data_IF_357169335025
#
_entry.id   IF_357169335025
#
_cell.length_a   1.000
_cell.length_b   1.000
_cell.length_c   1.000
_cell.angle_alpha   90.00
_cell.angle_beta   90.00
_cell.angle_gamma   90.00
#
_symmetry.space_group_name_H-M   'P 1'
#
loop_
_entity.id
_entity.type
_entity.pdbx_description
1 polymer ?
#
# COMPACT_ATOMS: atom_id res chain seq x y z
N UNK A 1 -9.97 3.32 13.96
CA UNK A 1 -9.33 2.43 13.24
C UNK A 1 -9.42 1.75 12.12
N UNK A 2 -9.24 1.75 10.96
CA UNK A 2 -9.43 0.57 10.20
C UNK A 2 -8.43 -0.19 9.62
N UNK A 3 -8.20 -1.82 9.87
CA UNK A 3 -7.79 -2.08 9.23
C UNK A 3 -7.67 -3.75 8.95
N UNK A 4 -7.09 -5.14 9.43
CA UNK A 4 -7.02 -6.31 9.03
C UNK A 4 -7.82 -6.94 10.17
N UNK A 5 -7.91 -6.42 10.94
CA UNK A 5 -8.36 -7.45 12.71
C UNK A 5 -7.96 -6.66 13.92
N UNK A 6 -8.97 -7.79 14.88
CA UNK A 6 -8.31 -6.82 16.20
C UNK A 6 -7.62 -8.19 17.18
N UNK A 7 -6.85 -9.55 16.11
CA UNK A 7 -6.94 -10.44 17.04
C UNK A 7 -6.33 -9.83 18.03
N UNK A 8 -5.93 -9.95 19.51
CA UNK A 8 -4.98 -9.82 20.56
C UNK A 8 -5.93 -8.66 21.65
N UNK A 9 -7.06 -8.44 21.24
CA UNK A 9 -7.46 -6.82 21.33
C UNK A 9 -7.65 -7.39 22.80
N UNK A 10 -8.70 -8.39 23.28
CA UNK A 10 -9.08 -8.68 24.26
C UNK A 10 -7.89 -8.69 26.22
N UNK A 11 -7.03 -9.31 25.19
CA UNK A 11 -5.42 -9.64 26.20
C UNK A 11 -5.14 -7.60 26.18
N UNK A 12 -4.81 -6.74 25.23
CA UNK A 12 -4.49 -5.93 24.95
C UNK A 12 -5.50 -4.77 26.47
N UNK A 13 -6.37 -5.01 26.45
CA UNK A 13 -7.66 -4.33 26.85
C UNK A 13 -7.26 -4.72 28.94
N UNK A 14 -7.13 -5.97 28.95
CA UNK A 14 -6.48 -6.32 30.69
C UNK A 14 -5.54 -6.39 30.92
N UNK A 15 -4.46 -6.00 29.68
CA UNK A 15 -3.01 -5.40 30.45
C UNK A 15 -3.68 -3.87 30.46
N UNK A 16 -4.36 -3.14 30.37
CA UNK A 16 -4.32 -1.37 29.82
C UNK A 16 -3.47 -0.97 28.83
N UNK A 17 -3.32 -1.77 27.99
CA UNK A 17 -2.46 -1.31 27.03
C UNK A 17 -3.58 -1.01 25.90
N UNK A 18 -4.92 -1.24 25.77
CA UNK A 18 -5.70 -0.61 24.71
C UNK A 18 -7.40 0.04 25.61
N UNK A 19 -8.00 0.35 24.68
CA UNK A 19 -9.06 0.80 25.50
C UNK A 19 -10.31 -0.31 25.39
N UNK A 20 -11.48 -0.01 25.65
CA UNK A 20 -12.63 -0.72 25.54
C UNK A 20 -13.54 0.45 24.46
N UNK A 21 -13.51 -0.29 22.97
CA UNK A 21 -13.88 0.16 21.87
C UNK A 21 -15.59 0.89 22.13
N UNK A 22 -15.53 2.00 21.36
CA UNK A 22 -16.89 1.85 21.03
C UNK A 22 -17.83 0.99 20.32
N UNK A 23 -17.46 0.97 19.37
CA UNK A 23 -17.64 -0.06 17.85
C UNK A 23 -16.84 -0.82 17.98
N UNK A 24 -16.97 -1.91 17.28
CA UNK A 24 -16.27 -2.78 16.34
C UNK A 24 -17.01 -3.48 15.30
N UNK A 25 -16.75 -3.35 14.13
CA UNK A 25 -17.24 -3.15 12.67
C UNK A 25 -17.00 -3.70 11.89
N UNK A 26 -17.29 -5.01 11.62
CA UNK A 26 -16.85 -5.89 10.48
C UNK A 26 -17.31 -5.22 8.98
N UNK A 27 -16.81 -5.13 8.27
CA UNK A 27 -17.19 -4.78 6.49
C UNK A 27 -16.92 -6.53 5.45
N UNK A 28 -18.23 -6.62 4.71
CA UNK A 28 -17.91 -7.81 3.95
C UNK A 28 -17.91 -9.23 4.64
N UNK A 29 -17.03 -9.91 5.07
CA UNK A 29 -17.40 -11.28 5.37
C UNK A 29 -17.86 -11.70 6.72
N UNK A 30 -18.16 -10.34 7.70
CA UNK A 30 -18.72 -10.23 8.68
C UNK A 30 -17.49 -10.76 10.11
N UNK A 31 -16.21 -10.83 9.40
CA UNK A 31 -15.44 -11.13 10.24
C UNK A 31 -14.13 -10.18 10.83
N UNK A 32 -13.70 -9.79 12.06
CA UNK A 32 -13.10 -8.85 12.45
C UNK A 32 -11.35 -9.69 13.42
N UNK A 33 -11.80 -11.04 13.00
CA UNK A 33 -10.40 -12.24 13.32
C UNK A 33 -9.24 -12.52 12.57
N UNK A 34 -9.01 -11.45 11.38
CA UNK A 34 -7.81 -11.85 10.57
C UNK A 34 -6.51 -11.42 10.75
N UNK A 35 -6.56 -10.34 11.36
CA UNK A 35 -4.91 -10.10 11.68
C UNK A 35 -5.02 -9.38 13.19
N UNK A 36 -3.74 -8.61 13.63
CA UNK A 36 -3.24 -8.38 14.29
C UNK A 36 -3.01 -6.86 14.41
N UNK A 37 -2.72 -6.37 13.32
CA UNK A 37 -2.64 -4.68 13.31
C UNK A 37 -3.47 -4.45 13.75
N UNK A 38 -4.58 -3.82 13.43
CA UNK A 38 -5.40 -3.48 14.13
C UNK A 38 -5.37 -3.18 15.69
N UNK A 39 -5.47 -4.35 16.51
CA UNK A 39 -4.67 -4.23 17.82
C UNK A 39 -3.90 -2.80 17.96
N UNK A 40 -3.07 -3.48 17.27
CA UNK A 40 -1.70 -2.61 18.00
C UNK A 40 -1.59 -1.51 17.53
N UNK A 41 -2.31 -0.95 16.46
CA UNK A 41 -2.85 0.15 15.56
C UNK A 41 -3.66 1.02 16.52
N UNK A 42 -4.34 0.62 17.50
CA UNK A 42 -5.27 1.06 18.34
C UNK A 42 -4.68 1.32 19.60
N UNK A 43 -3.78 -0.02 20.14
CA UNK A 43 -2.34 0.79 21.42
C UNK A 43 -1.81 1.80 21.27
N UNK A 44 -1.12 1.49 19.89
CA UNK A 44 -0.60 3.12 20.17
C UNK A 44 -1.37 4.27 19.74
N UNK A 45 -3.08 4.58 19.28
CA UNK A 45 -3.36 5.40 19.71
C UNK A 45 -3.66 5.82 21.02
N UNK A 46 -3.76 4.48 22.02
CA UNK A 46 -4.09 4.80 23.27
C UNK A 46 -2.98 5.08 23.88
N UNK A 47 -1.71 4.86 24.01
CA UNK A 47 -0.73 5.04 24.13
C UNK A 47 -0.44 6.96 24.19
N UNK A 48 -0.78 7.42 23.27
CA UNK A 48 -0.91 8.83 22.69
C UNK A 48 -1.73 9.07 23.23
N UNK A 49 -2.74 9.35 23.19
CA UNK A 49 -4.61 9.93 23.20
C UNK A 49 -5.09 9.30 24.19
N UNK A 50 -5.24 9.08 25.80
CA UNK A 50 -5.94 7.75 26.15
C UNK A 50 -7.38 8.21 26.39
N UNK A 51 -7.48 9.61 26.32
CA UNK A 51 -8.74 10.07 26.15
C UNK A 51 -10.06 10.03 25.13
N UNK A 52 -9.21 9.57 23.96
CA UNK A 52 -9.77 8.70 22.75
C UNK A 52 -10.83 8.35 22.86
N UNK A 53 -11.83 8.20 22.39
CA UNK A 53 -12.73 7.15 21.99
C UNK A 53 -12.80 6.48 20.67
N UNK A 54 -12.62 5.81 20.94
CA UNK A 54 -11.84 4.42 20.04
C UNK A 54 -13.00 3.41 19.08
N UNK A 55 -13.30 3.20 17.59
CA UNK A 55 -13.82 2.77 16.88
C UNK A 55 -13.07 1.88 16.10
N UNK A 56 -13.49 0.67 15.66
CA UNK A 56 -13.01 -0.05 15.05
C UNK A 56 -13.48 -0.73 13.87
N UNK A 57 -12.74 -0.56 12.23
CA UNK A 57 -13.44 -1.05 10.96
C UNK A 57 -12.32 -2.58 10.65
N UNK A 58 -13.10 -3.35 10.52
CA UNK A 58 -12.30 -4.67 9.49
C UNK A 58 -12.56 -4.88 8.04
N UNK A 59 -11.72 -4.60 7.93
CA UNK A 59 -11.77 -4.37 5.87
C UNK A 59 -11.11 -5.31 5.11
N UNK A 60 -10.89 -5.86 4.16
CA UNK A 60 -10.35 -6.91 3.07
C UNK A 60 -10.38 -6.56 1.51
N UNK A 61 -11.43 -5.94 0.91
CA UNK A 61 -11.94 -5.16 -0.03
C UNK A 61 -11.43 -4.06 -0.58
N UNK A 62 -11.63 -3.79 -1.42
CA UNK A 62 -11.77 -2.06 -2.04
C UNK A 62 -13.08 -1.62 -1.45
N UNK A 63 -14.22 -2.60 -2.10
CA UNK A 63 -15.53 -2.20 -1.33
C UNK A 63 -15.82 -1.98 0.40
N UNK A 64 -15.28 -3.11 0.76
CA UNK A 64 -15.16 -2.81 2.44
C UNK A 64 -14.52 -1.51 2.77
N UNK A 65 -13.45 -1.41 2.51
CA UNK A 65 -12.81 0.41 2.39
C UNK A 65 -13.90 1.24 2.08
N UNK A 66 -14.39 1.13 0.98
CA UNK A 66 -15.14 2.12 0.73
C UNK A 66 -16.43 2.42 1.33
N UNK A 67 -17.07 1.36 1.75
CA UNK A 67 -18.54 1.33 3.04
C UNK A 67 -17.79 1.58 4.28
N UNK A 68 -16.37 0.99 4.86
CA UNK A 68 -15.55 1.80 5.99
C UNK A 68 -15.59 3.36 6.29
N UNK A 69 -14.77 3.71 5.33
CA UNK A 69 -14.56 4.92 5.10
C UNK A 69 -15.98 5.96 5.49
N UNK A 70 -16.85 5.59 4.22
CA UNK A 70 -18.47 6.03 4.44
C UNK A 70 -18.87 6.06 5.40
N UNK A 71 -18.87 4.89 6.24
CA UNK A 71 -19.79 5.09 7.43
C UNK A 71 -19.09 5.62 9.00
N UNK A 72 -17.49 5.63 9.11
CA UNK A 72 -17.10 6.01 9.82
C UNK A 72 -16.46 8.00 9.99
N UNK A 73 -16.48 8.26 8.36
CA UNK A 73 -16.49 10.04 8.36
C UNK A 73 -17.69 10.62 8.53
N UNK A 74 -18.85 10.03 8.62
CA UNK A 74 -20.24 10.66 9.28
C UNK A 74 -20.17 10.22 10.81
N UNK A 75 -19.32 9.79 11.54
CA UNK A 75 -19.26 9.23 13.16
C UNK A 75 -18.09 9.51 13.92
N UNK A 76 -17.06 9.82 12.94
CA UNK A 76 -15.75 10.09 14.44
C UNK A 76 -14.96 11.29 13.33
N UNK A 77 -14.37 11.87 14.04
CA UNK A 77 -13.29 12.82 13.85
C UNK A 77 -11.98 12.33 12.89
N UNK A 78 -11.75 11.63 13.46
CA UNK A 78 -10.35 11.04 12.68
C UNK A 78 -10.67 9.65 12.26
N UNK A 79 -9.94 9.09 11.41
CA UNK A 79 -10.19 7.50 10.67
C UNK A 79 -8.54 8.13 10.34
N UNK A 80 -8.24 6.79 10.73
CA UNK A 80 -6.81 6.31 10.52
C UNK A 80 -6.52 4.70 10.36
N UNK A 81 -5.92 4.40 8.99
CA UNK A 81 -5.62 2.94 7.98
C UNK A 81 -4.28 2.77 7.90
N UNK A 82 -4.13 1.82 7.82
CA UNK A 82 -3.01 1.24 7.14
C UNK A 82 -3.16 0.24 5.88
N UNK A 83 -4.41 0.55 4.98
CA UNK A 83 -4.74 -0.59 4.45
C UNK A 83 -4.12 -0.06 2.83
N UNK A 84 -4.11 -1.14 1.57
CA UNK A 84 -3.05 -0.22 0.40
C UNK A 84 -4.41 -1.00 -0.27
N UNK A 85 -4.15 -0.91 -1.57
CA UNK A 85 -4.80 -1.63 -2.90
C UNK A 85 -3.89 -1.19 -3.82
N UNK A 86 -3.74 -2.82 -5.04
CA UNK A 86 -2.66 -2.40 -5.89
C UNK A 86 -3.37 -1.75 -7.24
N UNK A 87 -3.59 -0.60 -7.57
CA UNK A 87 -4.30 0.16 -7.88
C UNK A 87 -2.61 1.23 -8.04
N UNK A 88 -2.20 1.75 -9.54
CA UNK A 88 -1.63 3.18 -9.69
C UNK A 88 -1.98 4.15 -8.62
N UNK A 89 -1.37 4.37 -7.75
CA UNK A 89 -1.02 5.84 -6.99
C UNK A 89 -1.35 7.31 -8.14
N UNK A 90 -2.66 7.09 -8.53
CA UNK A 90 -2.98 8.44 -9.38
C UNK A 90 -4.28 9.36 -9.08
N UNK A 91 -4.39 9.34 -7.97
CA UNK A 91 -5.75 9.67 -7.34
C UNK A 91 -7.34 9.32 -7.74
N UNK A 92 -7.23 8.28 -8.61
CA UNK A 92 -8.32 8.04 -9.94
C UNK A 92 -9.16 6.80 -9.61
N UNK A 93 -8.07 5.90 -8.62
CA UNK A 93 -8.96 4.88 -7.87
C UNK A 93 -10.43 4.91 -7.16
N UNK A 94 -11.23 4.27 -7.26
CA UNK A 94 -12.16 4.27 -6.28
C UNK A 94 -11.93 4.21 -5.13
N UNK A 95 -11.38 3.46 -4.34
CA UNK A 95 -11.11 4.08 -3.35
C UNK A 95 -10.16 5.35 -2.74
N UNK A 96 -9.34 5.50 -3.46
CA UNK A 96 -9.06 7.47 -3.19
C UNK A 96 -9.86 8.16 -3.69
N UNK A 97 -10.59 8.05 -4.57
CA UNK A 97 -11.62 9.23 -4.77
C UNK A 97 -12.99 8.84 -3.74
N UNK A 98 -13.19 8.16 -3.37
CA UNK A 98 -14.12 7.58 -2.20
C UNK A 98 -13.27 8.46 -0.79
N UNK A 99 -12.58 7.93 -0.51
CA UNK A 99 -11.27 8.97 0.60
C UNK A 99 -11.72 10.21 0.56
N UNK A 100 -11.39 10.84 -0.62
CA UNK A 100 -11.43 12.24 -0.81
C UNK A 100 -12.60 13.04 -0.98
N UNK A 101 -13.74 12.30 -1.60
CA UNK A 101 -15.30 12.52 -1.28
C UNK A 101 -15.97 12.21 0.11
N UNK A 102 -15.38 11.51 0.93
CA UNK A 102 -15.69 11.77 2.39
C UNK A 102 -14.83 12.91 2.97
N UNK A 103 -14.00 13.39 2.73
CA UNK A 103 -13.31 14.23 3.47
C UNK A 103 -13.60 15.84 2.98
N UNK A 104 -14.51 15.71 1.52
CA UNK A 104 -14.73 16.96 1.07
C UNK A 104 -16.13 17.27 1.65
N UNK A 105 -17.25 16.23 2.05
CA UNK A 105 -18.50 16.18 2.48
C UNK A 105 -18.46 17.10 3.39
N UNK A 106 -19.58 18.40 2.98
CA UNK A 106 -19.93 19.49 3.97
C UNK A 106 -20.11 19.40 5.44
N UNK A 107 -21.20 18.04 5.52
CA UNK A 107 -22.32 17.61 6.68
C UNK A 107 -21.53 16.49 7.40
N UNK A 108 -20.53 16.12 6.95
CA UNK A 108 -20.10 15.02 7.69
C UNK A 108 -18.25 15.48 8.69
N UNK A 109 -18.64 15.07 10.05
CA UNK A 109 -17.53 15.41 11.02
C UNK A 109 -16.23 14.86 10.82
N UNK A 110 -16.14 14.02 9.94
CA UNK A 110 -14.59 13.89 10.14
C UNK A 110 -13.12 15.10 9.84
N UNK A 111 -12.62 15.29 10.38
CA UNK A 111 -11.99 16.81 10.60
C UNK A 111 -10.20 15.95 9.78
N UNK A 112 -9.96 14.75 9.91
CA UNK A 112 -8.62 14.42 9.37
C UNK A 112 -8.97 13.37 8.87
N UNK A 113 -8.38 11.65 7.60
CA UNK A 113 -8.16 10.88 7.37
C UNK A 113 -6.32 11.42 7.22
N UNK A 114 -5.91 9.86 7.97
CA UNK A 114 -4.47 9.82 8.16
C UNK A 114 -4.42 8.17 7.95
N UNK A 115 -3.21 8.15 6.66
CA UNK A 115 -3.07 7.01 6.25
C UNK A 115 -1.43 6.55 6.15
N UNK A 116 -1.36 4.93 6.29
CA UNK A 116 -0.21 4.83 6.02
C UNK A 116 0.13 4.95 4.50
N UNK A 117 1.35 5.28 4.34
CA UNK A 117 2.43 4.96 2.43
C UNK A 117 2.43 4.07 2.24
N UNK A 118 2.47 2.54 3.16
CA UNK A 118 3.28 1.53 2.23
C UNK A 118 4.12 1.01 2.88
N UNK A 119 4.81 0.07 2.22
CA UNK A 119 6.49 -0.49 2.73
C UNK A 119 6.99 -1.28 1.61
N UNK A 120 7.10 -0.39 0.27
CA UNK A 120 6.95 -1.39 -0.55
C UNK A 120 8.31 -0.82 -1.09
N UNK A 121 9.45 -0.04 -1.02
CA UNK A 121 10.10 0.59 -1.67
C UNK A 121 11.06 -0.26 -2.16
N UNK A 122 11.73 -1.30 -1.18
CA UNK A 122 12.24 -2.09 -1.44
C UNK A 122 11.90 -3.29 -2.55
N UNK A 123 10.60 -3.20 -2.67
CA UNK A 123 9.66 -4.31 -3.54
C UNK A 123 9.07 -3.68 -4.69
N UNK A 124 9.48 -2.46 -5.16
CA UNK A 124 8.91 -2.06 -6.00
C UNK A 124 10.10 -1.31 -7.14
N UNK A 125 9.76 -1.20 -8.72
CA UNK A 125 11.11 -1.00 -9.89
C UNK A 125 10.00 0.06 -10.43
N UNK A 126 10.38 0.91 -11.00
CA UNK A 126 9.95 1.73 -11.91
C UNK A 126 11.07 1.76 -13.66
N UNK A 127 10.16 2.36 -14.35
CA UNK A 127 11.40 2.58 -15.50
C UNK A 127 10.50 2.44 -16.98
N UNK A 128 11.30 3.11 -18.32
CA UNK A 128 10.94 3.15 -19.36
C UNK A 128 10.87 1.70 -20.19
N UNK A 129 10.14 1.05 -20.55
CA UNK A 129 10.43 -0.08 -21.76
C UNK A 129 11.48 0.29 -22.55
N UNK A 130 12.07 -0.60 -22.52
CA UNK A 130 13.45 -0.97 -23.01
C UNK A 130 13.87 -2.45 -23.82
N UNK A 131 13.08 -2.37 -25.23
CA UNK A 131 13.49 -4.14 -25.64
C UNK A 131 14.98 -4.66 -25.60
N UNK A 132 15.33 -5.95 -24.50
CA UNK A 132 16.53 -6.61 -24.32
C UNK A 132 16.15 -7.97 -25.31
N UNK A 133 16.61 -9.28 -25.21
CA UNK A 133 16.63 -10.22 -25.95
C UNK A 133 14.89 -10.92 -26.41
N UNK A 134 14.81 -11.64 -27.44
CA UNK A 134 13.33 -11.99 -27.89
C UNK A 134 12.84 -13.18 -26.42
N UNK A 135 11.31 -13.00 -26.56
CA UNK A 135 11.33 -14.04 -25.49
C UNK A 135 11.33 -15.82 -25.52
N UNK A 136 11.30 -16.06 -26.35
CA UNK A 136 11.88 -17.46 -27.11
C UNK A 136 13.55 -17.72 -26.57
N UNK A 137 13.97 -16.77 -26.46
CA UNK A 137 15.75 -17.04 -26.18
C UNK A 137 15.89 -17.14 -24.29
N UNK A 138 14.96 -16.43 -23.51
CA UNK A 138 14.58 -16.87 -22.10
C UNK A 138 13.54 -17.87 -21.69
N UNK A 139 13.08 -18.47 -22.63
CA UNK A 139 12.15 -19.78 -22.38
C UNK A 139 10.48 -19.59 -22.22
N UNK A 140 10.55 -18.17 -22.98
CA UNK A 140 8.98 -17.76 -23.00
C UNK A 140 8.90 -18.83 -24.44
N UNK A 141 7.25 -18.98 -24.45
CA UNK A 141 6.52 -19.43 -25.91
C UNK A 141 6.47 -18.63 -26.85
N UNK A 142 6.03 -17.70 -26.40
CA UNK A 142 5.80 -16.56 -27.77
C UNK A 142 6.88 -15.79 -27.41
N UNK A 143 6.76 -15.16 -29.37
CA UNK A 143 8.04 -14.10 -29.52
C UNK A 143 7.40 -12.93 -28.82
N UNK A 144 8.44 -11.83 -29.27
CA UNK A 144 8.52 -10.36 -28.49
C UNK A 144 9.45 -10.40 -27.65
N UNK A 145 10.39 -9.26 -27.81
CA UNK A 145 11.47 -8.49 -26.90
C UNK A 145 10.58 -9.15 -25.70
N UNK A 146 11.74 -9.08 -23.95
CA UNK A 146 11.42 -9.13 -23.12
C UNK A 146 12.22 -7.39 -22.62
N UNK A 147 11.51 -6.50 -21.25
CA UNK A 147 12.08 -5.85 -21.03
C UNK A 147 13.66 -6.17 -19.92
N UNK A 148 14.38 -5.20 -20.83
CA UNK A 148 15.60 -5.27 -20.30
C UNK A 148 16.17 -4.26 -18.57
N UNK A 149 16.20 -5.09 -18.04
CA UNK A 149 16.18 -4.43 -16.19
C UNK A 149 17.54 -3.80 -16.15
N UNK A 150 18.66 -4.74 -16.43
CA UNK A 150 20.21 -4.18 -16.56
C UNK A 150 20.89 -3.86 -18.02
N UNK A 151 20.81 -2.63 -17.81
CA UNK A 151 21.54 -1.92 -19.33
C UNK A 151 23.37 -2.57 -19.12
N UNK A 152 24.18 -2.86 -18.07
CA UNK A 152 25.47 -3.15 -17.92
C UNK A 152 25.85 -4.27 -18.54
N UNK A 153 25.50 -4.88 -19.62
CA UNK A 153 25.84 -6.04 -19.89
C UNK A 153 25.94 -7.53 -18.93
N UNK A 154 25.53 -7.63 -18.09
CA UNK A 154 26.04 -8.70 -17.17
C UNK A 154 25.14 -9.78 -17.91
N UNK A 155 26.31 -10.71 -18.00
CA UNK A 155 25.66 -12.06 -19.05
C UNK A 155 25.26 -13.06 -18.02
N UNK A 156 24.36 -12.80 -17.23
CA UNK A 156 23.91 -13.18 -16.26
C UNK A 156 22.41 -14.14 -16.72
N UNK A 157 22.00 -14.85 -16.11
CA UNK A 157 20.45 -15.90 -15.91
C UNK A 157 19.51 -15.02 -17.56
N UNK A 158 19.13 -15.10 -18.57
CA UNK A 158 17.87 -14.21 -19.28
C UNK A 158 18.95 -13.05 -19.71
N UNK A 159 20.11 -12.63 -19.39
CA UNK A 159 20.43 -11.17 -20.22
C UNK A 159 20.28 -10.31 -19.97
N UNK A 160 19.68 -9.86 -18.50
CA UNK A 160 19.44 -9.30 -18.16
C UNK A 160 17.78 -8.66 -18.16
N UNK A 161 17.39 -9.59 -18.37
CA UNK A 161 15.83 -9.58 -18.78
C UNK A 161 14.73 -9.97 -17.37
N UNK A 162 15.24 -10.36 -16.29
CA UNK A 162 14.79 -10.54 -15.14
C UNK A 162 15.15 -9.63 -13.88
N UNK A 163 14.10 -9.15 -13.39
CA UNK A 163 14.03 -8.50 -11.64
C UNK A 163 14.26 -9.64 -11.02
N UNK A 164 14.97 -10.00 -10.17
CA UNK A 164 15.26 -11.28 -9.59
C UNK A 164 14.55 -10.76 -8.01
N UNK A 165 14.22 -11.74 -7.31
CA UNK A 165 13.79 -11.73 -5.58
C UNK A 165 13.60 -13.38 -4.86
N UNK A 166 14.82 -13.19 -3.66
CA UNK A 166 14.61 -15.04 -3.06
C UNK A 166 13.13 -14.95 -2.49
N UNK A 167 12.63 -16.01 -2.62
CA UNK A 167 11.27 -16.74 -1.58
C UNK A 167 11.78 -17.77 -0.90
N UNK A 168 10.90 -18.14 -0.29
CA UNK A 168 10.92 -19.44 0.75
C UNK A 168 9.86 -20.11 0.47
N UNK A 169 10.08 -21.64 0.66
CA UNK A 169 8.83 -22.89 1.11
C UNK A 169 7.38 -21.91 1.90
N UNK A 170 6.65 -22.09 0.96
CA UNK A 170 5.37 -21.50 1.45
C UNK A 170 4.86 -19.96 1.03
N UNK A 171 6.11 -19.37 0.52
CA UNK A 171 5.57 -18.02 0.33
C UNK A 171 4.68 -17.95 -0.76
N UNK A 172 3.83 -16.93 -0.91
CA UNK A 172 2.90 -16.32 -1.55
C UNK A 172 3.77 -14.99 -3.06
N UNK A 173 3.60 -15.38 -3.54
CA UNK A 173 4.32 -14.13 -4.12
C UNK A 173 2.84 -13.70 -4.88
N UNK A 174 2.83 -12.32 -4.78
CA UNK A 174 2.20 -11.74 -5.93
C UNK A 174 2.17 -10.78 -6.66
N UNK A 175 2.87 -10.76 -7.81
CA UNK A 175 2.72 -9.71 -8.97
C UNK A 175 2.11 -8.67 -9.29
N UNK A 176 2.24 -7.18 -9.29
CA UNK A 176 1.21 -6.20 -10.22
C UNK A 176 2.38 -5.24 -10.84
N UNK A 177 1.91 -5.73 -12.26
CA UNK A 177 2.71 -4.50 -13.38
C UNK A 177 1.45 -3.34 -13.19
N UNK A 178 2.18 -2.17 -14.02
CA UNK A 178 1.18 -1.40 -14.06
C UNK A 178 1.85 -0.45 -15.21
N UNK A 179 1.22 0.21 -15.81
CA UNK A 179 2.15 0.96 -17.66
C UNK A 179 1.27 2.80 -17.22
N UNK A 180 1.72 3.25 -18.01
CA UNK A 180 1.14 5.03 -17.80
C UNK A 180 0.43 5.07 -19.13
N UNK A 181 -0.30 3.81 -19.83
CA UNK A 181 -1.44 3.82 -20.56
C UNK A 181 -2.58 4.98 -19.93
N UNK A 182 -3.80 5.46 -20.32
CA UNK A 182 -4.87 5.93 -19.65
C UNK A 182 -5.44 4.76 -18.96
N UNK A 183 -5.99 5.22 -17.60
CA UNK A 183 -6.79 3.52 -16.83
C UNK A 183 -7.96 3.73 -17.99
N UNK A 184 -8.18 2.59 -18.17
CA UNK A 184 -9.26 1.68 -19.01
C UNK A 184 -9.29 2.30 -20.41
N UNK A 185 -8.24 2.50 -21.06
CA UNK A 185 -8.58 2.92 -22.46
C UNK A 185 -6.76 2.54 -22.97
N UNK A 186 -6.09 1.57 -21.92
CA UNK A 186 -4.55 0.93 -22.83
C UNK A 186 -4.85 0.31 -24.03
N UNK A 187 -4.01 0.55 -25.15
CA UNK A 187 -3.92 -0.26 -26.62
C UNK A 187 -2.60 -0.60 -26.54
N UNK A 188 -1.63 -0.70 -25.20
CA UNK A 188 -0.02 -1.45 -25.39
C UNK A 188 -0.59 -2.58 -24.60
N UNK A 189 -0.06 -3.88 -25.27
CA UNK A 189 -0.39 -4.88 -24.71
C UNK A 189 0.89 -5.49 -24.10
N UNK A 190 1.36 -5.76 -22.88
CA UNK A 190 2.24 -6.17 -21.98
C UNK A 190 2.23 -7.41 -21.13
N UNK A 191 2.65 -8.44 -21.38
CA UNK A 191 2.66 -9.70 -20.71
C UNK A 191 3.45 -9.55 -19.48
N UNK A 192 3.44 -10.21 -18.39
CA UNK A 192 4.17 -10.64 -16.52
C UNK A 192 4.13 -12.02 -17.16
N UNK A 193 5.68 -12.25 -16.23
CA UNK A 193 5.55 -14.01 -16.52
C UNK A 193 6.82 -13.77 -14.95
N UNK A 194 6.30 -14.91 -14.64
CA UNK A 194 7.00 -15.15 -12.80
C UNK A 194 7.72 -16.61 -13.59
N UNK A 195 9.55 -16.93 -13.62
CA UNK A 195 10.27 -17.47 -13.82
C UNK A 195 11.15 -18.22 -13.15
N UNK A 196 11.56 -19.16 -12.98
CA UNK A 196 12.93 -19.73 -12.07
C UNK A 196 14.02 -19.97 -13.07
N UNK A 197 14.51 -19.68 -11.97
CA UNK A 197 16.33 -19.41 -11.99
C UNK A 197 17.16 -20.34 -13.72
N UNK A 198 16.19 -21.37 -14.36
CA UNK A 198 16.62 -22.15 -15.50
C UNK A 198 15.79 -21.79 -16.49
N UNK A 199 14.42 -20.62 -16.48
CA UNK A 199 14.25 -20.10 -17.22
C UNK A 199 12.59 -21.37 -17.26
N UNK A 200 12.13 -21.60 -16.95
CA UNK A 200 10.81 -22.29 -16.35
C UNK A 200 9.66 -21.19 -16.01
N UNK A 201 8.35 -21.35 -16.84
CA UNK A 201 7.72 -20.20 -16.68
C UNK A 201 6.48 -20.94 -15.16
N UNK A 202 6.77 -20.35 -14.20
CA UNK A 202 6.01 -20.83 -12.91
C UNK A 202 4.56 -20.17 -12.76
N UNK A 203 4.50 -19.10 -13.34
CA UNK A 203 3.44 -18.09 -13.54
C UNK A 203 3.16 -17.37 -14.37
N UNK A 204 2.01 -16.79 -15.19
CA UNK A 204 1.95 -15.64 -16.13
C UNK A 204 0.61 -15.01 -16.19
N UNK A 205 0.45 -13.78 -16.41
CA UNK A 205 -0.46 -12.96 -16.70
C UNK A 205 -0.26 -12.69 -18.33
N UNK A 206 -1.27 -12.85 -19.20
CA UNK A 206 -1.35 -12.66 -20.98
C UNK A 206 -2.23 -11.84 -21.23
N UNK A 207 -3.26 -11.36 -20.22
CA UNK A 207 -4.41 -10.61 -20.82
C UNK A 207 -4.31 -9.58 -21.94
N UNK A 208 -4.65 -10.06 -23.40
CA UNK A 208 -5.21 -9.22 -23.84
C UNK A 208 -5.18 -7.33 -23.65
N UNK A 209 -4.83 -6.55 -23.76
CA UNK A 209 -5.16 -5.46 -24.13
C UNK A 209 -5.87 -4.53 -24.95
N UNK A 210 -7.11 -3.69 -24.73
CA UNK A 210 -7.89 -3.28 -25.75
C UNK A 210 -8.41 -3.80 -26.82
N UNK A 211 -8.97 -5.21 -26.27
CA UNK A 211 -10.12 -5.75 -27.34
C UNK A 211 -11.04 -6.15 -26.69
N UNK A 212 -11.46 -5.79 -25.94
CA UNK A 212 -12.79 -5.59 -24.90
C UNK A 212 -13.05 -4.86 -23.70
N UNK A 213 -14.13 -5.00 -22.98
CA UNK A 213 -14.88 -4.07 -21.69
C UNK A 213 -13.98 -4.81 -20.90
N UNK A 214 -12.97 -4.01 -20.08
CA UNK A 214 -12.40 -4.30 -18.54
C UNK A 214 -10.79 -5.40 -18.62
N UNK A 215 -10.70 -5.13 -20.12
CA UNK A 215 -9.34 -5.62 -20.71
C UNK A 215 -8.74 -4.43 -20.99
N UNK A 216 -9.04 -3.64 -21.05
CA UNK A 216 -8.76 -1.63 -21.42
C UNK A 216 -7.56 -1.36 -20.17
N UNK A 217 -7.78 -1.96 -19.33
CA UNK A 217 -6.91 -1.75 -17.92
C UNK A 217 -5.08 -1.86 -17.91
N UNK A 218 -4.26 -0.79 -17.67
CA UNK A 218 -2.77 -1.08 -18.27
C UNK A 218 -2.32 -1.47 -17.55
N UNK A 219 -2.42 -2.77 -16.62
CA UNK A 219 -2.25 -3.64 -15.67
C UNK A 219 -1.81 -5.40 -16.10
N UNK A 220 -1.27 -5.79 -15.75
CA UNK A 220 -0.76 -7.57 -15.12
C UNK A 220 -1.22 -7.51 -13.97
N UNK A 221 -1.52 -9.05 -13.17
CA UNK A 221 -1.24 -9.21 -12.15
C UNK A 221 -1.00 -10.64 -12.08
N UNK A 222 -0.56 -11.45 -11.38
CA UNK A 222 -0.48 -12.84 -10.71
C UNK A 222 -0.20 -13.08 -9.80
N UNK A 223 -0.51 -14.48 -9.35
CA UNK A 223 -0.60 -14.83 -7.77
C UNK A 223 0.12 -16.48 -8.24
N UNK A 224 1.62 -16.66 -7.23
CA UNK A 224 1.94 -17.65 -7.33
C UNK A 224 2.44 -18.02 -6.07
N UNK A 225 1.86 -19.83 -5.46
CA UNK A 225 2.58 -20.00 -4.26
C UNK A 225 3.49 -20.87 -4.21
N UNK A 226 4.75 -20.21 -3.87
CA UNK A 226 6.49 -21.55 -3.77
C UNK A 226 6.29 -22.31 -2.90
N UNK A 227 6.29 -24.15 -3.36
CA UNK A 227 6.19 -25.09 -2.64
C UNK A 227 7.40 -25.61 -2.57
N UNK A 228 8.81 -25.21 -2.89
CA UNK A 228 10.04 -25.99 -2.91
C UNK A 228 10.68 -25.51 -1.82
N UNK A 229 12.32 -25.45 -2.00
CA UNK A 229 13.17 -25.28 -0.99
C UNK A 229 13.59 -23.49 -1.43
N UNK A 230 14.17 -23.00 -0.53
CA UNK A 230 14.74 -21.39 -0.89
C UNK A 230 15.20 -21.48 -2.31
N UNK A 231 14.95 -20.28 -3.08
CA UNK A 231 15.44 -20.13 -4.44
C UNK A 231 15.64 -18.43 -4.81
N UNK A 232 16.27 -18.64 -6.06
CA UNK A 232 15.31 -16.95 -6.61
C UNK A 232 14.78 -17.22 -7.67
N UNK A 233 13.21 -16.37 -7.81
CA UNK A 233 12.55 -16.00 -8.55
C UNK A 233 12.84 -14.71 -9.38
N UNK A 234 12.24 -14.77 -10.94
CA UNK A 234 12.22 -13.63 -11.77
C UNK A 234 10.71 -13.12 -12.23
N UNK A 235 10.47 -12.26 -12.20
CA UNK A 235 9.99 -10.77 -12.43
C UNK A 235 10.31 -10.49 -14.17
N UNK A 236 9.78 -11.06 -15.24
CA UNK A 236 9.82 -10.64 -16.65
C UNK A 236 8.71 -10.17 -17.66
N UNK A 237 8.98 -8.97 -18.20
CA UNK A 237 7.84 -8.54 -18.73
C UNK A 237 8.35 -8.15 -20.54
N UNK A 238 6.97 -8.69 -21.16
CA UNK A 238 7.12 -8.96 -22.35
C UNK A 238 6.34 -8.49 -23.56
N UNK A 239 6.93 -7.47 -23.75
CA UNK A 239 6.09 -6.77 -25.05
C UNK A 239 5.96 -8.53 -26.90
N UNK A 240 4.55 -8.52 -26.39
CA UNK A 240 3.72 -9.33 -26.95
C UNK A 240 3.73 -9.29 -28.49
N UNK A 241 4.93 -10.06 -29.33
CA UNK A 241 4.69 -9.71 -30.79
C UNK A 241 5.45 -8.17 -30.86
N UNK A 242 6.09 -7.88 -30.25
CA UNK A 242 6.47 -6.69 -30.39
C UNK A 242 5.29 -5.27 -30.89
N UNK A 243 4.18 -5.56 -30.44
CA UNK A 243 3.05 -4.89 -30.72
C UNK A 243 2.65 -3.18 -29.95
N UNK A 244 3.43 -3.03 -28.81
CA UNK A 244 3.29 -2.40 -28.06
C UNK A 244 4.17 -0.92 -27.91
N UNK A 245 4.01 -0.07 -28.05
CA UNK A 245 4.49 1.19 -28.43
C UNK A 245 5.49 1.34 -26.63
N UNK A 246 6.64 2.19 -26.80
CA UNK A 246 7.50 2.30 -25.29
C UNK A 246 6.76 2.68 -24.23
N UNK A 247 6.37 2.62 -22.76
CA UNK A 247 5.62 2.88 -21.87
C UNK A 247 6.59 3.15 -20.68
N UNK A 248 6.01 3.60 -19.40
CA UNK A 248 6.84 3.80 -17.94
C UNK A 248 5.95 2.90 -17.60
N UNK A 249 6.95 1.98 -16.64
CA UNK A 249 5.91 0.75 -16.16
C UNK A 249 6.55 0.95 -14.49
N UNK A 250 5.26 0.64 -13.45
CA UNK A 250 5.78 0.26 -11.91
C UNK A 250 5.41 -1.25 -11.72
N UNK A 251 6.73 -1.92 -11.37
CA UNK A 251 6.71 -3.01 -11.15
C UNK A 251 6.37 -3.42 -9.57
N UNK A 252 5.63 -4.16 -8.63
CA UNK A 252 6.05 -4.46 -7.54
C UNK A 252 5.42 -5.96 -7.49
N UNK A 253 6.43 -6.34 -6.07
CA UNK A 253 6.42 -7.42 -5.46
C UNK A 253 5.58 -7.68 -4.42
N UNK A 254 4.40 -8.28 -4.34
CA UNK A 254 3.91 -8.03 -2.42
C UNK A 254 4.11 -9.30 -1.54
N UNK A 255 4.13 -10.23 -0.87
CA UNK A 255 3.95 -11.70 -0.42
C UNK A 255 3.01 -10.88 0.82
N UNK A 256 2.11 -12.37 1.06
CA UNK A 256 1.02 -12.81 2.44
C UNK A 256 2.04 -13.48 3.55
N UNK A 257 3.27 -13.62 3.39
CA UNK A 257 3.89 -13.95 4.73
C UNK A 257 4.71 -13.24 5.55
N UNK A 258 6.05 -14.03 5.96
CA UNK A 258 6.78 -13.37 7.04
C UNK A 258 7.32 -12.52 7.14
N UNK A 259 7.58 -12.37 5.78
CA UNK A 259 9.27 -11.60 5.22
C UNK A 259 8.43 -10.52 4.36
N UNK A 260 9.36 -9.22 3.77
CA UNK A 260 9.40 -8.69 2.84
C UNK A 260 9.67 -9.35 1.54
N UNK A 261 9.15 -9.39 0.76
CA UNK A 261 10.11 -9.48 -1.03
C UNK A 261 11.43 -8.06 -0.94
N UNK A 262 12.00 -8.87 -1.79
CA UNK A 262 12.94 -7.45 -2.17
C UNK A 262 13.46 -7.72 -3.78
N UNK A 263 13.38 -6.85 -4.06
CA UNK A 263 13.87 -6.42 -5.87
C UNK A 263 15.06 -6.53 -6.38
N UNK A 264 15.62 -7.10 -6.94
CA UNK A 264 17.06 -6.69 -7.13
C UNK A 264 17.47 -5.44 -7.72
N UNK A 265 16.38 -4.83 -8.43
CA UNK A 265 16.42 -3.70 -9.00
C UNK A 265 15.54 -3.11 -8.56
N UNK A 266 15.90 -2.02 -7.34
CA UNK A 266 14.66 -1.61 -6.86
C UNK A 266 14.64 0.14 -7.51
N UNK A 267 13.39 0.82 -7.28
CA UNK A 267 12.97 2.11 -7.21
C UNK A 267 12.42 2.27 -5.85
N UNK A 268 13.39 3.19 -5.16
CA UNK A 268 12.31 3.54 -3.65
C UNK A 268 11.46 4.51 -3.90
N UNK A 269 11.65 5.56 -5.07
CA UNK A 269 10.52 6.85 -5.71
C UNK A 269 9.44 6.26 -6.59
N UNK A 270 8.39 6.85 -6.26
CA UNK A 270 6.88 5.61 -7.17
C UNK A 270 6.68 4.66 -6.72
N UNK A 271 6.68 4.32 -4.79
CA UNK A 271 6.10 2.98 -5.12
C UNK A 271 5.08 2.94 -3.98
N UNK A 272 4.53 3.99 -4.15
CA UNK A 272 2.97 4.37 -2.93
C UNK A 272 2.25 3.54 -3.98
N UNK A 273 0.63 3.18 -3.60
CA UNK A 273 -0.26 2.32 -3.99
C UNK A 273 -1.49 3.12 -3.65
N UNK A 274 -2.89 3.02 -4.40
CA UNK A 274 -3.76 3.49 -3.76
C UNK A 274 -4.14 2.69 -2.15
N UNK A 275 -5.01 3.30 -1.50
CA UNK A 275 -5.41 4.67 -1.52
C UNK A 275 -4.52 5.59 -0.88
N UNK A 276 -3.54 5.62 -1.01
CA UNK A 276 -2.32 6.31 0.17
C UNK A 276 -2.51 7.72 -0.61
N UNK A 277 -2.68 7.92 -2.03
CA UNK A 277 -2.73 9.41 -2.87
C UNK A 277 -3.69 10.33 -3.09
N UNK A 278 -4.67 9.60 -2.23
CA UNK A 278 -6.09 10.36 -2.03
C UNK A 278 -5.79 11.58 -1.41
N UNK A 279 -6.75 12.31 -1.95
CA UNK A 279 -6.58 14.03 -1.88
C UNK A 279 -6.87 14.45 -0.75
N UNK A 280 -6.60 15.36 0.10
CA UNK A 280 -6.87 15.85 1.35
C UNK A 280 -6.36 14.75 2.71
N UNK A 281 -6.48 13.59 2.10
CA UNK A 281 -5.49 12.44 3.41
C UNK A 281 -4.17 12.97 3.65
N UNK A 282 -4.06 12.93 5.48
CA UNK A 282 -3.14 12.84 5.23
C UNK A 282 -1.62 11.52 5.02
N UNK A 283 -1.11 11.49 4.22
CA UNK A 283 0.29 9.99 4.10
C UNK A 283 1.12 9.96 4.60
N UNK A 284 1.22 9.26 5.56
CA UNK A 284 2.74 8.95 6.75
C UNK A 284 3.41 7.98 6.06
N UNK A 285 4.82 8.20 6.14
CA UNK A 285 5.67 7.47 5.80
C UNK A 285 6.63 7.12 7.06
N UNK A 286 7.53 5.93 7.58
CA UNK A 286 8.21 5.46 8.47
C UNK A 286 9.91 5.78 8.84
N UNK A 287 9.54 6.22 9.80
CA UNK A 287 10.73 6.19 10.77
C UNK A 287 11.31 5.53 11.39
N UNK A 288 12.57 5.07 11.63
CA UNK A 288 12.63 4.02 12.70
C UNK A 288 13.13 4.74 14.09
N UNK A 289 12.33 4.86 14.94
CA UNK A 289 12.49 5.24 16.08
C UNK A 289 13.44 5.26 16.92
N UNK A 290 14.46 4.24 16.77
CA UNK A 290 15.94 4.15 17.14
C UNK A 290 16.85 4.73 16.53
N UNK A 291 16.87 5.15 15.49
CA UNK A 291 17.52 5.83 14.06
C UNK A 291 17.37 6.96 13.60
N UNK A 292 16.22 7.43 13.54
CA UNK A 292 15.54 9.12 13.08
C UNK A 292 16.24 8.90 11.64
N UNK A 293 16.28 7.49 10.97
CA UNK A 293 16.06 7.96 9.67
C UNK A 293 15.25 7.33 9.51
N UNK A 294 14.27 7.59 7.73
CA UNK A 294 13.35 7.16 7.17
C UNK A 294 13.78 5.70 6.53
N UNK A 295 12.90 5.12 7.38
CA UNK A 295 12.84 3.40 6.68
C UNK A 295 13.05 2.91 5.60
N UNK A 296 13.97 1.64 5.67
CA UNK A 296 14.38 1.67 3.85
C UNK A 296 13.24 0.89 3.10
N UNK A 297 12.51 0.52 3.73
CA UNK A 297 11.25 -0.08 3.03
C UNK A 297 9.93 1.23 2.56
N UNK A 298 9.92 2.07 3.73
CA UNK A 298 9.50 3.14 3.33
C UNK A 298 8.71 3.45 2.07
N UNK A 299 7.49 3.42 1.90
CA UNK A 299 7.21 3.99 0.61
C UNK A 299 7.15 5.73 0.02
N UNK A 300 8.07 5.83 -1.05
CA UNK A 300 8.50 6.96 -1.30
C UNK A 300 7.67 7.90 -2.95
N UNK A 301 6.95 8.88 -2.35
CA UNK A 301 6.68 9.54 -3.53
C UNK A 301 7.54 9.65 -4.59
N UNK A 302 7.42 11.23 -6.03
CA UNK A 302 5.80 11.10 -5.94
C UNK A 302 4.76 10.47 -6.00
N UNK A 303 3.26 10.46 -6.35
CA UNK A 303 2.82 9.68 -6.64
C UNK A 303 3.15 9.55 -8.30
N UNK A 304 2.43 8.70 -8.59
CA UNK A 304 2.37 8.58 -10.20
C UNK A 304 2.02 10.00 -11.23
N UNK A 305 1.55 10.29 -10.79
CA UNK A 305 1.00 11.90 -11.63
C UNK A 305 1.93 13.06 -11.10
N UNK A 306 2.85 12.59 -10.35
CA UNK A 306 4.01 14.00 -10.31
C UNK A 306 3.54 14.54 -8.20
N UNK A 307 2.02 13.87 -7.58
CA UNK A 307 2.27 14.62 -6.30
C UNK A 307 2.50 14.34 -5.63
N UNK A 308 3.47 15.20 -4.58
CA UNK A 308 3.93 14.99 -3.02
C UNK A 308 3.54 14.30 -2.30
N UNK A 309 4.00 12.89 -1.60
CA UNK A 309 3.34 12.22 -1.00
C UNK A 309 4.29 11.21 -0.07
N UNK A 310 4.54 10.88 0.42
CA UNK A 310 3.63 10.70 1.43
C UNK A 310 4.69 12.49 1.99
N UNK A 311 3.12 12.86 2.96
CA UNK A 311 3.73 14.87 3.41
C UNK A 311 4.30 14.34 4.30
N UNK A 312 4.69 13.43 5.13
CA UNK A 312 5.50 13.63 6.61
C UNK A 312 5.53 12.09 7.43
N UNK A 313 6.30 12.05 7.81
CA UNK A 313 6.78 10.54 8.25
C UNK A 313 6.70 10.70 9.75
N UNK A 314 6.38 9.68 10.01
CA UNK A 314 6.37 9.09 11.56
C UNK A 314 7.43 7.73 12.12
N UNK A 315 6.95 8.03 13.97
CA UNK A 315 7.71 6.81 14.39
C UNK A 315 7.18 5.64 13.94
N UNK A 316 8.08 4.24 13.81
CA UNK A 316 7.80 3.20 13.28
C UNK A 316 8.76 2.43 14.89
N UNK A 317 8.17 0.91 14.51
CA UNK A 317 8.95 0.39 15.38
C UNK A 317 9.01 0.12 16.94
N UNK A 318 7.66 0.68 17.22
CA UNK A 318 7.18 0.76 18.42
C UNK A 318 6.72 -0.16 19.16
N UNK A 319 6.83 -0.33 20.54
CA UNK A 319 6.38 -1.12 21.70
C UNK A 319 5.09 -1.32 21.39
N UNK A 320 4.63 -2.26 21.21
CA UNK A 320 3.09 -2.91 21.43
C UNK A 320 2.89 -4.15 22.28
N UNK A 321 1.59 -4.71 22.77
CA UNK A 321 1.74 -5.92 23.26
C UNK A 321 2.10 -6.83 22.69
N UNK A 322 2.78 -7.80 23.22
CA UNK A 322 3.49 -9.39 22.01
C UNK A 322 2.40 -9.56 21.32
N UNK A 323 2.90 -10.11 19.78
CA UNK A 323 2.07 -10.49 18.97
C UNK A 323 2.66 -11.64 18.40
N UNK A 324 1.86 -12.81 17.48
CA UNK A 324 2.16 -13.89 17.04
C UNK A 324 2.80 -13.17 15.64
N UNK A 325 3.03 -12.22 14.69
CA UNK A 325 3.02 -11.63 13.52
C UNK A 325 4.07 -10.98 13.92
N UNK A 326 4.70 -9.90 14.63
CA UNK A 326 5.54 -8.57 14.58
C UNK A 326 6.40 -9.00 16.04
N UNK A 327 5.78 -9.80 16.90
CA UNK A 327 6.47 -10.01 18.52
C UNK A 327 6.59 -8.69 19.01
N UNK A 328 7.08 -8.15 20.24
CA UNK A 328 6.94 -7.12 21.00
C UNK A 328 7.20 -5.73 20.02
N UNK A 329 7.24 -5.00 18.70
CA UNK A 329 7.67 -4.43 18.09
C UNK A 329 7.02 -4.41 16.64
N UNK A 330 6.02 -3.26 16.65
CA UNK A 330 5.37 -3.06 15.58
C UNK A 330 5.87 -1.91 14.59
N UNK A 331 6.25 -2.41 13.52
CA UNK A 331 7.03 -1.58 12.36
C UNK A 331 6.31 -1.37 11.47
N UNK A 332 6.85 -0.49 10.36
CA UNK A 332 5.73 0.03 9.34
C UNK A 332 5.17 1.14 9.02
N UNK A 333 4.69 1.66 8.05
CA UNK A 333 4.00 2.73 7.59
C UNK A 333 2.33 3.14 9.02
N UNK A 334 2.06 1.33 9.07
CA UNK A 334 1.04 0.71 9.67
C UNK A 334 1.31 1.28 11.09
N UNK A 335 2.56 1.49 11.63
CA UNK A 335 2.85 1.80 12.99
C UNK A 335 3.19 3.64 13.12
N UNK A 336 3.16 4.24 11.82
CA UNK A 336 3.93 5.33 11.94
C UNK A 336 2.40 6.54 11.65
N UNK A 337 1.64 5.73 11.02
CA UNK A 337 -0.19 6.11 10.81
C UNK A 337 -0.46 6.45 12.37
N UNK A 338 -0.71 5.55 12.53
CA UNK A 338 -1.65 5.68 13.83
C UNK A 338 -1.15 6.32 15.20
N UNK A 339 0.58 7.11 15.34
CA UNK A 339 1.05 7.78 16.02
C UNK A 339 0.56 9.33 15.37
N UNK A 340 0.71 9.38 14.48
CA UNK A 340 0.11 10.66 13.44
C UNK A 340 -1.32 11.11 14.02
N UNK A 341 -2.23 10.20 14.12
CA UNK A 341 -3.63 9.95 14.53
C UNK A 341 -3.60 10.73 15.84
N UNK A 342 -2.97 9.86 16.76
CA UNK A 342 -2.60 9.95 18.46
C UNK A 342 -2.46 11.60 18.75
N UNK A 343 -1.47 12.23 17.84
CA UNK A 343 -0.89 13.20 17.90
C UNK A 343 -2.24 14.63 17.91
N UNK A 344 -2.80 13.86 16.60
CA UNK A 344 -4.01 14.81 15.89
C UNK A 344 -5.24 14.46 17.13
N UNK A 345 -5.55 13.11 17.94
CA UNK A 345 -6.53 13.25 18.66
C UNK A 345 -5.53 14.56 19.68
N UNK A 346 -5.25 14.90 20.32
CA UNK A 346 -4.57 15.11 21.13
C UNK A 346 -4.20 17.15 20.84
N UNK A 347 -4.35 17.29 19.75
CA UNK A 347 -3.90 18.70 18.75
C UNK A 347 -6.07 18.67 19.12
N UNK A 348 -6.88 17.84 18.79
CA UNK A 348 -8.27 17.89 18.85
C UNK A 348 -8.89 18.71 20.27
N UNK A 349 -8.04 17.71 21.64
CA UNK A 349 -8.43 18.29 22.64
C UNK A 349 -7.98 19.50 23.08
N UNK A 350 -6.59 19.73 23.01
CA UNK A 350 -6.36 21.06 22.92
C UNK A 350 -6.69 21.98 22.52
N UNK A 351 -7.87 22.04 21.43
CA UNK A 351 -8.13 22.87 20.89
C UNK A 351 -9.77 22.31 19.91
N UNK A 352 -10.45 22.34 21.13
CA UNK A 352 -11.74 22.16 20.97
C UNK A 352 -12.68 22.82 19.80
N UNK A 353 -12.17 24.19 19.65
CA UNK A 353 -12.65 24.85 18.47
C UNK A 353 -12.63 24.51 17.43
N UNK A 354 -11.46 23.35 16.99
CA UNK A 354 -11.26 23.03 15.88
C UNK A 354 -12.51 21.41 15.74
N UNK A 355 -12.99 21.22 16.46
CA UNK A 355 -14.26 20.63 16.79
C UNK A 355 -15.56 21.20 16.44
N UNK A 356 -16.07 22.71 17.00
CA UNK A 356 -17.26 22.95 16.95
C UNK A 356 -17.48 23.71 15.62
N UNK A 357 -18.11 23.10 14.59
CA UNK A 357 -18.46 24.07 13.61
C UNK A 357 -19.33 25.16 13.77
N UNK A 358 -18.39 26.21 14.35
CA UNK A 358 -19.09 27.30 14.98
C UNK A 358 -18.98 28.40 13.56
N UNK A 359 -19.33 28.62 12.23
CA UNK A 359 -19.03 29.18 11.43
C UNK A 359 -18.20 28.83 10.50
N UNK A 360 -17.25 27.63 10.45
CA UNK A 360 -16.09 27.25 9.47
C UNK A 360 -17.09 26.79 9.18
N UNK A 361 -16.25 26.10 7.55
CA UNK A 361 -16.61 25.40 7.36
C UNK A 361 -15.76 23.74 7.75
N UNK A 362 -16.31 22.51 7.84
CA UNK A 362 -14.90 21.11 7.95
C UNK A 362 -14.03 21.31 7.18
N UNK A 363 -13.91 21.99 5.76
CA UNK A 363 -13.06 21.87 4.92
C UNK A 363 -12.00 23.09 5.12
N UNK A 364 -12.21 23.94 6.17
CA UNK A 364 -11.17 25.04 6.75
C UNK A 364 -10.81 24.44 7.81
N UNK A 365 -11.33 23.81 8.94
CA UNK A 365 -10.58 22.84 10.09
C UNK A 365 -10.19 21.85 9.81
N UNK A 366 -10.54 21.10 8.45
CA UNK A 366 -9.35 19.74 8.10
C UNK A 366 -8.47 20.26 7.57
N UNK A 367 -7.98 21.70 7.13
CA UNK A 367 -6.54 22.10 6.08
C UNK A 367 -5.71 22.77 7.13
N UNK A 368 -6.31 23.49 8.68
CA UNK A 368 -5.71 23.76 9.03
C UNK A 368 -4.96 22.66 10.26
N UNK A 369 -5.77 21.69 10.70
CA UNK A 369 -5.34 20.50 11.44
C UNK A 369 -4.29 19.92 9.87
N UNK A 370 -4.59 19.93 9.19
CA UNK A 370 -3.33 19.16 7.97
C UNK A 370 -2.14 20.22 8.21
N UNK A 371 -2.40 21.39 7.97
CA UNK A 371 -1.35 22.46 8.09
C UNK A 371 -0.11 22.00 9.43
N UNK A 372 -0.69 22.43 10.31
CA UNK A 372 -0.43 22.10 11.58
C UNK A 372 0.64 20.95 11.55
N UNK A 373 0.05 19.88 11.17
CA UNK A 373 0.75 18.54 11.33
C UNK A 373 1.62 18.33 10.41
N UNK A 374 2.04 19.22 9.71
CA UNK A 374 2.84 19.05 8.49
C UNK A 374 3.70 20.63 7.99
N UNK A 375 3.37 21.67 8.87
CA UNK A 375 4.40 22.86 8.85
C UNK A 375 5.44 22.26 9.69
N UNK A 376 6.79 22.14 9.55
CA UNK A 376 7.93 21.17 9.82
C UNK A 376 9.08 21.98 9.82
#
# INVERSE_FOLDING_TARGET
>A
VISDGIIGLDEAIQADEAPRLQEAKPFGDGRIDRGEEGTAMIEIVHDLAPGAEISFGAVYTDLDHIAAVNYFAQRVDIIVDDVSFAYPANQRSDVSINTTSALRHPDWPIRLYVTAAGNWAESHWSGTWQAGPDGTQVGLSSPGAVHQFNQTGDAGLFFGAGNGFNVEQDDEVRLALFWDDPWGRSTNDYNLYLVSGVGEVLASSVITQGVGVGQDQPREHLTYTHTGEATVLFAVIQNHNNDASPVNFDLFVFQTGRRQLRLSHQSPEGSLLAQSDAADALTVGAVNAGRQVVAEYSSRGPTVNGIAKPEISAVDRVSVSPSTIFGPHFSGSSAAAPHVAGIAALLLEAHSALLAADGGSPLLERRLIRDILTDT
#
